data_IF_473977230061
#
_entry.id   IF_473977230061
#
_cell.length_a   1.000
_cell.length_b   1.000
_cell.length_c   1.000
_cell.angle_alpha   90.00
_cell.angle_beta   90.00
_cell.angle_gamma   90.00
#
_symmetry.space_group_name_H-M   'P 1'
#
loop_
_entity.id
_entity.type
_entity.pdbx_description
1 polymer ?
#
# COMPACT_ATOMS: atom_id res chain seq x y z
N UNK A 1 3.78 -44.03 -24.94
CA UNK A 1 2.54 -43.48 -23.73
C UNK A 1 3.30 -43.17 -22.75
N UNK A 2 3.39 -42.54 -21.57
CA UNK A 2 3.79 -42.07 -20.25
C UNK A 2 2.90 -42.31 -19.54
N UNK A 3 2.46 -43.49 -18.74
CA UNK A 3 1.40 -43.38 -17.09
C UNK A 3 1.49 -42.19 -16.60
N UNK A 4 0.15 -41.18 -16.26
CA UNK A 4 0.32 -40.15 -15.63
C UNK A 4 -0.77 -40.25 -14.25
N UNK A 5 -0.30 -40.26 -13.24
CA UNK A 5 -1.11 -40.16 -11.86
C UNK A 5 -1.35 -39.12 -11.38
N UNK A 6 -2.44 -38.64 -11.61
CA UNK A 6 -3.32 -37.44 -10.95
C UNK A 6 -3.40 -37.75 -9.79
N UNK A 7 -3.10 -36.93 -8.17
CA UNK A 7 -3.55 -36.76 -7.15
C UNK A 7 -4.56 -35.23 -7.38
N UNK A 8 -5.66 -35.42 -6.62
CA UNK A 8 -6.31 -34.21 -6.36
C UNK A 8 -7.20 -34.54 -5.15
N UNK A 9 -7.99 -33.29 -4.38
CA UNK A 9 -8.58 -33.14 -3.28
C UNK A 9 -10.03 -32.72 -3.60
N UNK A 10 -10.97 -33.56 -2.96
CA UNK A 10 -12.44 -33.19 -3.02
C UNK A 10 -12.85 -31.19 -2.87
N UNK A 11 -13.27 -30.87 -3.34
CA UNK A 11 -14.49 -31.94 -3.87
C UNK A 11 -15.00 -32.17 -5.54
N UNK A 12 -13.52 -31.98 -6.39
CA UNK A 12 -13.48 -31.60 -7.55
C UNK A 12 -14.20 -33.28 -8.36
N UNK A 13 -14.89 -33.81 -8.82
CA UNK A 13 -15.24 -34.89 -9.86
C UNK A 13 -14.10 -35.10 -10.18
N UNK A 14 -13.59 -36.80 -10.71
CA UNK A 14 -13.13 -37.76 -11.21
C UNK A 14 -12.56 -37.05 -12.73
N UNK A 15 -13.90 -37.28 -13.30
CA UNK A 15 -14.52 -36.79 -14.41
C UNK A 15 -13.91 -35.24 -14.99
N UNK A 16 -13.90 -34.40 -14.09
CA UNK A 16 -13.36 -32.60 -14.52
C UNK A 16 -11.78 -32.66 -14.26
N UNK A 17 -11.57 -33.67 -13.31
CA UNK A 17 -9.99 -33.67 -13.28
C UNK A 17 -9.19 -34.16 -14.41
N UNK A 18 -10.02 -35.41 -15.09
CA UNK A 18 -9.58 -36.16 -16.37
C UNK A 18 -8.91 -35.05 -17.38
N UNK A 19 -10.82 -34.05 -17.60
CA UNK A 19 -10.40 -33.39 -18.59
C UNK A 19 -9.60 -32.27 -18.27
N UNK A 20 -9.62 -31.84 -16.98
CA UNK A 20 -8.59 -30.56 -16.77
C UNK A 20 -6.86 -31.28 -17.22
N UNK A 21 -6.95 -32.53 -16.98
CA UNK A 21 -5.35 -33.03 -16.91
C UNK A 21 -5.48 -33.05 -18.36
N UNK A 22 -6.02 -33.61 -19.21
CA UNK A 22 -5.69 -33.61 -20.90
C UNK A 22 -5.22 -32.59 -21.27
N UNK A 23 -5.68 -31.17 -20.82
CA UNK A 23 -5.76 -29.72 -21.24
C UNK A 23 -4.64 -29.39 -20.95
N UNK A 24 -3.94 -29.58 -19.63
CA UNK A 24 -3.09 -29.04 -18.99
C UNK A 24 -1.40 -29.82 -19.94
N UNK A 25 -1.81 -31.12 -20.14
CA UNK A 25 -0.39 -32.00 -20.76
C UNK A 25 -0.73 -31.91 -22.25
N UNK A 26 -1.38 -31.10 -22.96
CA UNK A 26 -1.34 -30.61 -24.06
C UNK A 26 -0.30 -29.55 -24.77
N UNK A 27 0.62 -29.87 -25.27
CA UNK A 27 1.93 -29.50 -25.81
C UNK A 27 1.06 -28.18 -26.47
N UNK A 28 1.76 -27.19 -25.86
CA UNK A 28 1.45 -25.32 -26.13
C UNK A 28 2.85 -25.04 -26.42
N UNK A 29 2.57 -23.89 -27.54
CA UNK A 29 3.65 -23.35 -28.30
C UNK A 29 4.80 -23.04 -27.01
N UNK A 30 6.05 -23.39 -27.26
CA UNK A 30 7.10 -23.01 -26.27
C UNK A 30 7.52 -21.39 -27.14
N UNK A 31 7.11 -20.53 -26.07
CA UNK A 31 8.32 -18.95 -26.68
C UNK A 31 9.57 -19.37 -26.56
N UNK A 32 10.22 -19.08 -27.75
CA UNK A 32 11.57 -19.56 -27.59
C UNK A 32 11.95 -18.06 -25.98
N UNK A 33 12.84 -18.27 -25.10
CA UNK A 33 13.08 -17.35 -23.52
C UNK A 33 13.94 -16.45 -24.52
N UNK A 34 13.48 -14.98 -24.56
CA UNK A 34 14.38 -13.84 -25.11
C UNK A 34 15.41 -14.15 -24.58
N UNK A 35 16.16 -13.77 -24.91
CA UNK A 35 17.59 -13.47 -24.88
C UNK A 35 18.00 -12.01 -23.86
N UNK A 36 18.40 -11.90 -22.24
CA UNK A 36 18.46 -10.93 -21.64
C UNK A 36 19.10 -9.61 -22.46
N UNK A 37 18.59 -8.48 -23.14
CA UNK A 37 19.34 -7.66 -23.75
C UNK A 37 19.05 -6.41 -23.00
N UNK A 38 20.23 -5.79 -22.17
CA UNK A 38 19.85 -4.61 -21.32
C UNK A 38 19.61 -3.52 -22.36
N UNK A 39 19.05 -3.14 -21.94
CA UNK A 39 18.00 -1.62 -22.41
C UNK A 39 19.16 -0.31 -22.90
N UNK A 40 19.77 -0.44 -22.21
CA UNK A 40 20.99 0.82 -22.21
C UNK A 40 22.49 0.08 -22.35
N UNK A 41 23.03 -0.40 -23.49
CA UNK A 41 24.33 -1.58 -23.70
C UNK A 41 25.57 -0.17 -23.14
N UNK A 42 26.29 -1.09 -22.29
CA UNK A 42 27.37 -0.29 -21.63
C UNK A 42 28.00 0.44 -22.62
N UNK A 43 28.52 0.41 -23.64
CA UNK A 43 29.25 0.26 -24.45
C UNK A 43 28.98 1.68 -25.45
N UNK A 44 28.02 1.99 -25.64
CA UNK A 44 27.40 2.88 -26.54
C UNK A 44 27.18 4.15 -25.46
N UNK A 45 27.29 4.17 -24.70
CA UNK A 45 27.21 5.28 -23.07
C UNK A 45 28.11 6.20 -23.07
N UNK A 46 29.01 6.56 -23.43
CA UNK A 46 29.99 7.94 -22.97
C UNK A 46 30.04 8.60 -21.51
N UNK A 47 28.49 8.79 -21.65
CA UNK A 47 28.13 9.76 -20.28
C UNK A 47 28.23 9.13 -19.14
N UNK A 48 28.90 9.84 -18.05
CA UNK A 48 28.87 9.52 -16.93
C UNK A 48 27.78 9.35 -16.09
N UNK A 49 27.29 9.01 -15.48
CA UNK A 49 25.86 8.79 -14.37
C UNK A 49 26.31 9.94 -14.06
N UNK A 50 25.35 10.93 -13.64
CA UNK A 50 25.32 11.83 -12.80
C UNK A 50 25.32 11.24 -11.18
N UNK A 51 26.39 11.99 -10.24
CA UNK A 51 26.15 11.55 -9.29
C UNK A 51 26.41 12.43 -8.24
N UNK A 52 25.25 12.65 -7.02
CA UNK A 52 25.27 13.76 -6.51
C UNK A 52 26.99 13.70 -6.02
N UNK A 53 26.76 15.43 -5.38
CA UNK A 53 28.38 15.84 -4.77
C UNK A 53 28.44 15.24 -3.14
N UNK A 54 27.49 15.35 -2.46
CA UNK A 54 27.25 14.82 -1.28
C UNK A 54 27.16 13.43 -1.06
N UNK A 55 27.87 12.21 -0.64
CA UNK A 55 27.49 10.95 -0.22
C UNK A 55 25.86 11.13 0.65
N UNK A 56 25.64 10.03 0.81
CA UNK A 56 24.68 9.61 1.69
C UNK A 56 25.13 9.81 3.33
N UNK A 57 24.24 10.30 4.25
CA UNK A 57 24.75 10.76 5.36
C UNK A 57 25.34 9.18 5.79
N UNK A 58 26.10 9.38 6.58
CA UNK A 58 27.08 8.08 7.49
C UNK A 58 26.15 8.12 8.80
N UNK A 59 25.80 6.79 9.07
CA UNK A 59 24.99 6.75 10.31
C UNK A 59 26.21 6.47 10.72
N UNK A 60 27.01 6.63 11.51
CA UNK A 60 28.49 6.37 12.59
C UNK A 60 27.34 5.48 13.86
N UNK A 61 27.95 4.51 14.18
CA UNK A 61 27.18 3.45 15.16
C UNK A 61 28.03 3.97 16.28
N UNK A 62 27.54 5.15 17.22
CA UNK A 62 28.33 5.80 18.00
C UNK A 62 26.84 5.52 18.92
N UNK A 63 25.93 4.62 19.18
CA UNK A 63 25.36 3.86 20.67
C UNK A 63 26.19 4.02 21.51
N UNK A 64 25.59 4.42 22.43
CA UNK A 64 26.17 4.00 23.77
C UNK A 64 26.68 3.11 24.65
N UNK A 65 28.28 2.59 24.47
CA UNK A 65 28.90 0.93 24.83
C UNK A 65 27.97 0.59 25.93
N UNK A 66 27.20 -0.35 24.92
CA UNK A 66 26.90 -1.92 26.66
C UNK A 66 27.71 -3.12 25.52
N UNK A 67 28.55 -3.46 26.56
CA UNK A 67 29.93 -4.61 26.36
C UNK A 67 29.14 -5.73 25.90
N UNK A 68 28.95 -6.43 24.34
CA UNK A 68 28.50 -7.66 24.14
C UNK A 68 29.85 -8.07 22.58
N UNK A 69 30.44 -9.11 23.05
CA UNK A 69 31.79 -9.40 22.26
C UNK A 69 31.61 -9.88 20.70
N UNK A 70 32.46 -9.61 19.83
CA UNK A 70 32.77 -9.76 18.96
C UNK A 70 32.24 -10.77 18.35
N UNK A 71 30.99 -10.85 17.25
CA UNK A 71 31.24 -11.41 16.28
C UNK A 71 31.10 -10.95 14.85
N UNK A 72 31.80 -11.60 14.03
CA UNK A 72 32.26 -11.35 12.35
C UNK A 72 31.09 -10.47 11.58
N UNK A 73 31.26 -9.99 10.75
CA UNK A 73 30.65 -9.16 9.71
C UNK A 73 29.50 -9.38 9.20
N UNK A 74 28.45 -10.27 9.75
CA UNK A 74 27.14 -10.39 8.85
C UNK A 74 26.85 -9.73 7.63
N UNK A 75 27.10 -10.60 6.66
CA UNK A 75 26.84 -10.16 5.60
C UNK A 75 25.08 -9.37 5.29
N UNK A 76 24.71 -8.74 5.70
CA UNK A 76 23.42 -7.66 5.33
C UNK A 76 23.00 -8.44 3.99
N UNK A 77 22.12 -9.43 4.32
CA UNK A 77 20.92 -10.19 3.18
C UNK A 77 19.69 -8.84 3.21
N UNK A 78 19.86 -8.52 1.68
CA UNK A 78 18.68 -7.61 1.53
C UNK A 78 17.83 -8.95 1.58
N UNK A 79 16.86 -9.01 2.46
CA UNK A 79 15.81 -9.57 2.40
C UNK A 79 14.71 -8.93 2.20
N UNK A 80 13.95 -9.17 1.41
CA UNK A 80 12.72 -8.94 1.08
C UNK A 80 11.68 -9.29 1.40
N UNK A 81 10.74 -8.95 2.98
CA UNK A 81 9.82 -9.97 3.16
C UNK A 81 8.15 -9.23 2.14
N UNK A 82 7.54 -10.03 1.58
CA UNK A 82 6.05 -10.01 1.57
C UNK A 82 5.35 -10.27 2.80
N UNK A 83 4.90 -9.62 3.48
CA UNK A 83 3.80 -9.77 4.44
C UNK A 83 2.63 -9.84 3.57
N UNK A 84 2.03 -10.71 3.22
CA UNK A 84 0.66 -11.15 2.72
C UNK A 84 0.14 -11.54 4.07
N UNK A 85 -0.32 -10.39 4.66
CA UNK A 85 -1.56 -10.94 6.06
C UNK A 85 -2.71 -11.22 4.69
N UNK A 86 -2.71 -12.61 5.18
CA UNK A 86 -3.41 -13.41 4.00
C UNK A 86 -4.44 -14.64 5.15
N UNK A 87 -3.88 -14.03 6.38
CA UNK A 87 -3.97 -15.06 7.38
C UNK A 87 -4.43 -13.98 8.89
N UNK A 88 -4.80 -13.09 8.92
CA UNK A 88 -5.47 -12.16 9.91
C UNK A 88 -6.94 -12.00 8.92
N UNK A 89 -7.52 -12.91 8.86
CA UNK A 89 -9.44 -12.12 8.05
C UNK A 89 -9.97 -10.91 9.78
N UNK A 90 -8.96 -9.34 9.34
CA UNK A 90 -9.59 -8.37 9.96
C UNK A 90 -11.10 -8.72 9.87
N UNK A 91 -11.98 -9.31 10.86
CA UNK A 91 -13.47 -9.47 10.84
C UNK A 91 -13.83 -8.37 10.86
N UNK A 92 -13.74 -7.71 9.71
CA UNK A 92 -14.56 -6.17 9.73
C UNK A 92 -15.33 -6.29 8.15
N UNK A 93 -16.73 -6.86 8.53
CA UNK A 93 -17.44 -6.66 7.86
C UNK A 93 -17.83 -5.57 7.96
N UNK A 94 -17.24 -4.69 7.20
CA UNK A 94 -17.76 -2.93 7.38
C UNK A 94 -18.67 -3.14 5.96
N UNK A 95 -20.03 -3.36 6.22
CA UNK A 95 -20.83 -2.75 5.87
C UNK A 95 -21.01 -1.37 5.45
N UNK A 96 -20.61 -0.77 4.26
CA UNK A 96 -20.40 0.08 3.59
C UNK A 96 -21.90 1.42 3.65
N UNK A 97 -21.65 2.26 4.54
CA UNK A 97 -23.29 2.79 4.39
C UNK A 97 -23.98 3.27 2.85
N UNK A 98 -24.96 3.10 3.20
CA UNK A 98 -25.67 3.21 1.69
C UNK A 98 -25.25 4.51 0.43
N UNK A 99 -25.05 5.25 1.47
CA UNK A 99 -24.48 7.20 1.19
C UNK A 99 -22.87 6.89 0.17
N UNK A 100 -22.02 5.75 1.28
CA UNK A 100 -20.94 6.02 0.44
C UNK A 100 -20.84 4.62 -0.41
N UNK A 101 -21.28 3.92 -0.53
CA UNK A 101 -22.23 2.94 -1.92
C UNK A 101 -22.10 2.95 -2.92
N UNK A 102 -23.08 3.98 -2.55
CA UNK A 102 -23.64 5.12 -4.17
C UNK A 102 -22.90 5.84 -4.59
N UNK A 103 -21.68 6.32 -3.73
CA UNK A 103 -20.90 7.14 -4.21
C UNK A 103 -19.42 6.47 -4.93
N UNK A 104 -19.52 5.31 -4.22
CA UNK A 104 -18.13 4.02 -5.05
C UNK A 104 -18.83 3.75 -6.35
N UNK A 105 -20.01 3.13 -6.35
CA UNK A 105 -20.56 2.66 -7.78
C UNK A 105 -20.44 3.93 -8.79
N UNK A 106 -21.26 4.80 -8.38
CA UNK A 106 -21.45 6.18 -9.08
C UNK A 106 -20.16 6.60 -9.77
N UNK A 107 -18.54 6.43 -9.21
CA UNK A 107 -17.42 6.71 -9.52
C UNK A 107 -16.83 5.80 -9.99
N UNK A 108 -16.96 4.34 -10.24
CA UNK A 108 -16.22 3.48 -10.35
C UNK A 108 -15.10 3.20 -9.93
N UNK A 109 -15.33 3.57 -8.59
CA UNK A 109 -13.87 3.40 -7.67
C UNK A 109 -13.75 1.71 -6.95
N UNK A 110 -12.14 1.22 -7.62
CA UNK A 110 -11.54 -0.10 -7.17
C UNK A 110 -11.65 0.31 -5.44
N UNK A 111 -12.19 -0.87 -4.75
CA UNK A 111 -11.56 -1.07 -3.48
C UNK A 111 -10.11 -0.55 -2.99
N UNK A 112 -9.52 -0.77 -3.51
CA UNK A 112 -7.84 -0.77 -3.51
C UNK A 112 -7.31 0.86 -4.17
N UNK A 113 -7.81 1.24 -4.98
CA UNK A 113 -7.71 2.45 -5.46
C UNK A 113 -7.56 3.82 -3.94
N UNK A 114 -6.55 4.45 -4.50
CA UNK A 114 -5.62 5.42 -3.64
C UNK A 114 -6.86 6.78 -3.72
N UNK A 115 -7.34 6.84 -2.53
CA UNK A 115 -8.42 8.61 -2.30
C UNK A 115 -7.64 8.95 -1.34
N UNK A 116 -8.08 10.74 -1.36
CA UNK A 116 -7.54 11.21 0.20
C UNK A 116 -8.18 12.17 0.85
N UNK A 117 -8.67 12.10 1.97
CA UNK A 117 -8.67 12.98 3.02
C UNK A 117 -8.38 14.62 2.79
N UNK A 118 -9.43 15.60 2.82
CA UNK A 118 -8.59 16.95 2.99
C UNK A 118 -9.07 17.18 4.23
N UNK A 119 -8.15 17.93 5.05
CA UNK A 119 -8.95 18.47 6.32
C UNK A 119 -8.09 19.73 6.01
N UNK A 120 -8.52 20.78 6.20
CA UNK A 120 -7.89 21.75 6.65
C UNK A 120 -8.34 22.87 8.04
N UNK A 121 -7.45 24.16 8.37
CA UNK A 121 -7.40 24.19 9.42
C UNK A 121 -8.68 25.02 10.06
N UNK A 122 -9.82 25.50 9.54
CA UNK A 122 -10.65 25.88 9.95
C UNK A 122 -11.50 24.36 10.23
N UNK A 123 -11.19 23.28 10.03
CA UNK A 123 -11.91 21.60 10.79
C UNK A 123 -11.08 21.22 12.12
N UNK A 124 -10.06 22.39 12.55
CA UNK A 124 -9.45 21.72 13.59
C UNK A 124 -9.58 22.73 14.60
N UNK A 125 -10.71 23.61 14.68
CA UNK A 125 -10.96 24.43 16.01
C UNK A 125 -9.88 24.86 16.70
N UNK A 126 -9.92 24.79 18.09
CA UNK A 126 -9.15 25.33 19.25
C UNK A 126 -7.79 24.52 18.75
N UNK A 127 -7.79 23.39 18.51
CA UNK A 127 -6.73 22.16 18.79
C UNK A 127 -5.11 22.46 17.80
N UNK A 128 -5.78 23.35 16.67
CA UNK A 128 -4.91 23.66 15.46
C UNK A 128 -3.99 22.29 14.38
N UNK A 129 -4.06 22.91 12.77
CA UNK A 129 -3.29 21.83 12.23
C UNK A 129 -2.48 21.58 12.91
N UNK A 130 -1.09 22.37 13.14
CA UNK A 130 -0.10 21.72 14.04
C UNK A 130 0.02 20.81 14.60
N UNK A 131 -0.95 20.37 15.63
CA UNK A 131 -1.38 19.79 17.06
C UNK A 131 -1.68 18.29 16.29
N UNK A 132 -3.42 18.61 15.26
CA UNK A 132 -3.64 17.62 14.62
C UNK A 132 -2.64 17.01 13.98
N UNK A 133 -1.74 17.71 13.15
CA UNK A 133 -0.32 16.35 12.73
C UNK A 133 0.13 15.67 12.83
N UNK A 134 0.32 16.21 14.50
CA UNK A 134 1.11 15.10 15.08
C UNK A 134 0.69 14.22 15.92
N UNK A 135 -1.10 14.88 16.35
CA UNK A 135 -1.46 12.97 16.53
C UNK A 135 -1.97 12.52 15.84
N UNK A 136 -2.43 12.98 14.48
CA UNK A 136 -2.32 11.94 13.23
C UNK A 136 -1.26 11.37 12.97
N UNK A 137 -0.10 11.74 12.73
CA UNK A 137 1.30 10.56 12.47
C UNK A 137 1.26 9.71 14.17
N UNK A 138 1.05 10.02 14.96
CA UNK A 138 1.36 9.07 15.98
C UNK A 138 0.27 8.04 16.06
N UNK A 139 -1.03 8.56 15.42
CA UNK A 139 -2.27 7.43 14.73
C UNK A 139 -1.80 6.42 13.52
N UNK A 140 -1.16 7.21 12.99
CA UNK A 140 -0.87 6.25 11.70
C UNK A 140 0.80 5.29 12.32
N UNK A 141 1.55 5.80 12.55
CA UNK A 141 2.73 4.99 13.39
C UNK A 141 2.42 4.35 14.29
N UNK A 142 0.89 4.31 14.97
CA UNK A 142 0.84 3.10 16.08
C UNK A 142 -0.54 2.03 15.12
N UNK A 143 -0.26 2.21 14.11
CA UNK A 143 -1.20 1.47 13.52
C UNK A 143 -2.83 1.35 13.07
N UNK A 144 -3.36 2.52 13.81
CA UNK A 144 -4.63 2.54 13.73
C UNK A 144 -5.62 3.08 12.69
N UNK A 145 -4.63 3.60 11.58
CA UNK A 145 -5.00 4.03 10.08
C UNK A 145 -4.48 2.97 9.12
N UNK A 146 -5.21 2.10 9.01
CA UNK A 146 -4.63 1.03 7.77
C UNK A 146 -4.83 1.99 6.66
N UNK A 147 -3.84 1.28 5.74
CA UNK A 147 -3.02 1.71 4.32
C UNK A 147 -2.72 3.15 4.25
N UNK A 148 -2.68 3.94 5.36
CA UNK A 148 -2.72 5.25 5.61
C UNK A 148 -1.47 6.08 5.42
N UNK A 149 -1.23 7.09 4.59
CA UNK A 149 0.03 7.97 4.36
C UNK A 149 -0.59 9.69 4.12
N UNK A 150 0.06 10.45 5.44
CA UNK A 150 -0.55 11.64 5.56
C UNK A 150 0.67 12.74 5.12
N UNK A 151 0.35 14.21 3.98
CA UNK A 151 0.99 14.98 3.79
C UNK A 151 0.55 16.10 4.38
N UNK A 152 1.42 16.83 5.38
CA UNK A 152 0.93 18.37 5.51
C UNK A 152 1.61 19.20 4.68
N UNK A 153 0.49 19.82 3.76
CA UNK A 153 0.45 21.14 2.86
C UNK A 153 0.52 22.46 3.96
N UNK A 154 1.80 22.93 4.55
CA UNK A 154 1.70 23.81 5.21
C UNK A 154 1.24 25.38 4.50
N UNK A 155 1.80 25.87 3.70
CA UNK A 155 1.20 26.91 2.50
C UNK A 155 -0.23 26.89 2.34
N UNK A 156 -0.85 25.76 2.42
CA UNK A 156 -2.42 25.89 2.36
C UNK A 156 -2.86 25.33 3.52
N UNK A 157 -2.34 25.24 4.35
CA UNK A 157 -2.87 25.03 5.55
C UNK A 157 -3.87 23.97 5.57
N UNK A 158 -3.59 22.66 5.13
CA UNK A 158 -4.14 21.42 4.97
C UNK A 158 -3.23 20.22 5.25
N UNK A 159 -4.09 19.31 5.38
CA UNK A 159 -3.36 17.86 5.73
C UNK A 159 -4.26 17.20 5.08
N UNK A 160 -3.88 16.14 3.64
CA UNK A 160 -3.93 15.49 2.97
C UNK A 160 -4.14 13.94 3.53
N UNK A 161 -4.42 12.88 4.13
CA UNK A 161 -4.30 11.69 4.17
C UNK A 161 -5.05 11.15 3.20
N UNK A 162 -3.70 10.05 2.46
CA UNK A 162 -4.17 9.34 1.64
C UNK A 162 -4.56 8.15 2.27
N UNK A 163 -5.28 6.72 1.74
CA UNK A 163 -6.01 5.81 1.84
C UNK A 163 -6.74 4.97 1.01
N UNK A 164 -6.69 3.47 1.22
CA UNK A 164 -7.25 2.85 0.06
C UNK A 164 -9.46 3.08 0.08
N UNK A 165 -9.77 3.18 -0.81
CA UNK A 165 -11.10 3.61 -0.85
C UNK A 165 -11.75 2.33 0.09
N UNK A 166 -11.71 1.06 0.14
CA UNK A 166 -11.84 0.14 1.08
C UNK A 166 -12.26 0.59 2.78
N UNK A 167 -11.18 1.10 3.00
CA UNK A 167 -10.71 1.89 4.87
C UNK A 167 -11.42 3.49 5.00
N UNK A 168 -11.76 3.93 3.02
CA UNK A 168 -11.71 5.20 3.51
C UNK A 168 -13.07 5.96 4.60
N UNK A 169 -14.05 5.59 4.35
CA UNK A 169 -15.24 5.48 5.34
C UNK A 169 -14.74 5.48 6.64
N UNK A 170 -14.46 4.20 6.78
CA UNK A 170 -13.70 4.21 8.32
C UNK A 170 -12.97 5.48 8.80
N UNK A 171 -11.91 5.46 8.18
CA UNK A 171 -10.74 6.48 8.12
C UNK A 171 -11.54 8.31 8.39
N UNK A 172 -12.23 8.35 7.31
CA UNK A 172 -12.98 9.34 7.29
C UNK A 172 -14.06 9.92 9.22
N UNK A 173 -14.75 8.98 9.31
CA UNK A 173 -15.70 9.13 10.35
C UNK A 173 -14.48 8.72 12.09
N UNK A 174 -13.18 8.13 11.84
CA UNK A 174 -11.97 8.01 13.11
C UNK A 174 -11.95 9.65 12.81
N UNK A 175 -11.28 10.25 12.02
CA UNK A 175 -10.65 11.66 11.81
C UNK A 175 -11.21 12.58 12.42
N UNK A 176 -13.22 12.20 11.79
CA UNK A 176 -14.19 13.33 13.05
C UNK A 176 -14.28 13.26 14.52
N UNK A 177 -14.55 11.28 14.73
CA UNK A 177 -14.14 11.44 16.29
C UNK A 177 -13.31 11.43 17.01
N UNK A 178 -12.24 11.30 16.47
CA UNK A 178 -10.99 10.68 17.32
C UNK A 178 -10.45 12.54 17.33
N UNK A 179 -10.58 13.23 16.26
CA UNK A 179 -9.54 14.63 16.46
C UNK A 179 -10.42 15.93 16.20
N UNK A 180 -12.15 15.19 16.84
CA UNK A 180 -13.22 16.63 17.21
C UNK A 180 -13.51 17.18 15.67
N UNK A 181 -13.08 17.39 14.88
CA UNK A 181 -13.33 18.02 13.52
C UNK A 181 -14.28 18.61 13.10
N UNK A 182 -14.38 19.36 13.23
CA UNK A 182 -15.56 20.49 12.78
C UNK A 182 -16.22 20.71 11.40
N UNK A 183 -17.18 21.06 10.67
CA UNK A 183 -17.44 21.98 9.62
C UNK A 183 -17.57 20.39 8.78
N UNK A 184 -17.17 20.20 7.17
CA UNK A 184 -16.85 19.29 6.55
C UNK A 184 -15.72 18.70 6.19
N UNK A 185 -15.10 17.74 6.35
CA UNK A 185 -14.38 17.12 5.21
C UNK A 185 -14.31 16.62 3.70
N UNK A 186 -13.86 16.71 3.18
CA UNK A 186 -13.62 16.35 1.74
C UNK A 186 -12.78 14.93 1.02
N UNK A 187 -13.42 14.26 0.63
CA UNK A 187 -12.91 12.74 0.12
C UNK A 187 -12.79 12.99 -1.46
N UNK A 188 -11.51 12.71 -2.03
CA UNK A 188 -11.25 13.17 -3.34
C UNK A 188 -10.12 11.72 -4.28
N UNK A 189 -10.93 11.77 -4.87
CA UNK A 189 -9.75 10.95 -6.10
C UNK A 189 -9.07 11.52 -7.24
N UNK A 190 -8.23 10.87 -7.07
CA UNK A 190 -7.25 11.39 -8.79
C UNK A 190 -8.15 11.54 -9.70
N UNK A 191 -8.23 12.66 -10.69
CA UNK A 191 -8.59 12.56 -11.94
C UNK A 191 -10.08 12.78 -11.87
N UNK A 192 -10.86 12.13 -10.34
CA UNK A 192 -12.54 12.72 -10.23
C UNK A 192 -13.31 13.46 -9.53
N UNK A 193 -11.93 13.98 -8.70
CA UNK A 193 -12.05 15.25 -8.03
C UNK A 193 -12.70 14.58 -6.79
N UNK A 194 -13.35 15.74 -6.29
CA UNK A 194 -14.67 15.59 -4.70
C UNK A 194 -15.41 14.36 -4.93
N UNK A 195 -15.26 13.16 -4.40
CA UNK A 195 -16.19 12.10 -4.08
C UNK A 195 -17.56 12.25 -2.98
N UNK A 196 -16.96 12.76 -2.05
CA UNK A 196 -17.63 12.52 -0.84
C UNK A 196 -17.45 14.03 0.17
N UNK A 197 -18.06 14.74 0.92
CA UNK A 197 -17.89 14.79 2.28
C UNK A 197 -18.48 14.37 3.29
N UNK A 198 -17.77 14.78 4.34
CA UNK A 198 -18.63 13.86 5.69
C UNK A 198 -18.19 15.54 7.19
#
# INVERSE_FOLDING_TARGET
LKDVSVYFRPPLEVRDVVFLTHRVLQEFPSTILPEFRPWYPSASDTRKPIRPQKPPPLISSEEPREEHQESEPKRFMRSWCVITDRTAPLKITHSFSRLFRKSIEKHGLDLHQRVKWAVCERNCGALGVEELWLQLNRAIRRSRLPTCNANFQRVLAQIWLYCDVFYCEYIGNFLKQEFQLSGQITLTAHKLGDIMKL
#
